data_IF_081131161839
#
_entry.id   IF_081131161839
#
_cell.length_a   1.000
_cell.length_b   1.000
_cell.length_c   1.000
_cell.angle_alpha   90.00
_cell.angle_beta   90.00
_cell.angle_gamma   90.00
#
_symmetry.space_group_name_H-M   'P 1'
#
loop_
_entity.id
_entity.type
_entity.pdbx_description
1 polymer ?
#
# COMPACT_ATOMS: atom_id res chain seq x y z
N UNK A 1 -3.43 13.01 22.73
CA UNK A 1 -3.23 11.58 22.08
C UNK A 1 -2.31 11.49 21.14
N UNK A 2 -0.78 10.65 21.23
CA UNK A 2 -0.04 10.70 20.04
C UNK A 2 -0.74 9.77 19.09
N UNK A 3 -1.37 10.12 17.80
CA UNK A 3 -1.97 9.51 16.37
C UNK A 3 -1.43 8.17 16.50
N UNK A 4 0.06 8.06 16.46
CA UNK A 4 1.23 6.93 16.15
C UNK A 4 0.88 5.56 16.58
N UNK A 5 0.56 6.01 18.15
CA UNK A 5 -0.03 4.94 18.52
C UNK A 5 -1.58 4.95 19.68
N UNK A 6 -2.50 5.63 18.49
CA UNK A 6 -3.67 4.53 19.07
C UNK A 6 -4.07 3.36 18.84
N UNK A 7 -5.05 3.22 19.61
CA UNK A 7 -5.56 1.59 19.27
C UNK A 7 -7.10 1.81 19.64
N UNK A 8 -8.03 1.24 18.92
CA UNK A 8 -9.25 1.41 19.49
C UNK A 8 -9.47 0.73 20.94
N UNK A 9 -10.31 1.71 21.28
CA UNK A 9 -10.44 0.54 23.14
C UNK A 9 -11.38 0.17 23.24
N UNK A 10 -12.28 -0.43 22.34
CA UNK A 10 -13.40 -0.99 22.43
C UNK A 10 -13.49 -2.17 21.05
N UNK A 11 -12.12 -1.76 20.22
CA UNK A 11 -12.06 -2.97 19.05
C UNK A 11 -12.77 -2.46 17.77
N UNK A 12 -13.75 -1.74 18.47
CA UNK A 12 -15.03 -0.97 17.11
C UNK A 12 -14.25 -0.30 16.01
N UNK A 13 -15.15 -0.79 14.97
CA UNK A 13 -15.18 0.20 13.47
C UNK A 13 -14.80 2.05 13.83
N UNK A 14 -14.23 2.54 13.87
CA UNK A 14 -14.02 3.60 13.35
C UNK A 14 -13.64 4.77 12.26
N UNK A 15 -14.09 5.90 12.18
CA UNK A 15 -13.82 6.89 11.14
C UNK A 15 -12.52 7.53 11.54
N UNK A 16 -11.10 7.87 10.67
CA UNK A 16 -10.58 8.65 10.94
C UNK A 16 -10.79 10.02 10.07
N UNK A 17 -10.67 11.47 10.79
CA UNK A 17 -11.08 12.40 10.10
C UNK A 17 -10.09 13.40 10.02
N UNK A 18 -9.98 13.76 8.41
CA UNK A 18 -8.80 14.85 8.31
C UNK A 18 -8.77 15.93 8.91
N UNK A 19 -7.80 16.20 9.82
CA UNK A 19 -6.98 17.24 10.53
C UNK A 19 -7.46 18.66 9.20
N UNK A 20 -8.32 19.82 10.15
CA UNK A 20 -7.99 20.91 9.35
C UNK A 20 -7.41 22.22 9.70
N UNK A 21 -7.05 23.26 8.92
CA UNK A 21 -7.03 24.55 9.87
C UNK A 21 -5.74 24.66 9.79
N UNK A 22 -4.88 23.48 9.55
CA UNK A 22 -3.17 23.81 9.38
C UNK A 22 -2.71 24.13 8.16
N UNK A 23 -1.89 25.08 8.51
CA UNK A 23 -1.80 25.85 7.22
C UNK A 23 -0.28 25.66 7.00
N UNK A 24 0.71 25.37 8.38
CA UNK A 24 1.98 24.74 8.68
C UNK A 24 2.04 23.60 9.33
N UNK A 25 2.95 22.61 9.42
CA UNK A 25 3.22 22.13 10.09
C UNK A 25 2.48 20.70 9.95
N UNK A 26 1.67 20.56 8.74
CA UNK A 26 0.53 19.96 8.42
C UNK A 26 0.60 18.25 8.78
N UNK A 27 1.59 17.89 8.32
CA UNK A 27 1.97 16.46 9.30
C UNK A 27 2.25 16.17 10.74
N UNK A 28 2.73 17.46 11.52
CA UNK A 28 3.32 16.69 12.79
C UNK A 28 2.28 16.62 13.32
N UNK A 29 2.54 15.48 14.28
CA UNK A 29 1.75 14.71 15.26
C UNK A 29 0.84 13.55 14.68
N UNK A 30 0.85 13.44 12.83
CA UNK A 30 0.29 12.35 12.59
C UNK A 30 0.52 11.64 12.59
N UNK A 31 0.60 10.15 12.03
CA UNK A 31 1.27 8.61 12.10
C UNK A 31 2.34 8.87 11.02
N UNK A 32 1.93 9.16 9.09
CA UNK A 32 2.95 9.43 8.72
C UNK A 32 4.06 9.99 9.36
N UNK A 33 4.57 10.70 10.12
CA UNK A 33 5.69 11.04 10.15
C UNK A 33 7.08 9.90 10.99
N UNK A 34 6.14 8.94 10.86
CA UNK A 34 6.98 7.72 11.70
C UNK A 34 7.44 6.75 10.73
N UNK A 35 7.20 7.44 9.46
CA UNK A 35 7.37 6.60 8.02
C UNK A 35 8.85 6.28 8.22
N UNK A 36 9.38 5.22 7.57
CA UNK A 36 10.98 5.11 7.42
C UNK A 36 10.86 4.42 6.01
N UNK A 37 11.97 4.56 5.19
CA UNK A 37 12.91 4.01 4.11
C UNK A 37 13.10 2.70 4.48
N UNK A 38 12.65 1.85 4.84
CA UNK A 38 12.85 0.54 5.78
C UNK A 38 11.81 -0.26 5.13
N UNK A 39 12.00 -1.46 4.84
CA UNK A 39 11.14 -2.50 4.21
C UNK A 39 10.46 -3.35 5.50
N UNK A 40 11.22 -3.24 6.50
CA UNK A 40 11.09 -3.86 7.82
C UNK A 40 10.48 -2.96 9.13
N UNK A 41 10.33 -1.55 8.63
CA UNK A 41 10.28 -0.63 9.48
C UNK A 41 8.54 0.01 9.78
N UNK A 42 8.38 0.97 10.14
CA UNK A 42 7.25 1.43 11.17
C UNK A 42 6.37 0.87 10.06
N UNK A 43 6.49 1.22 8.45
CA UNK A 43 5.54 0.98 7.36
C UNK A 43 5.13 -0.51 7.24
N UNK A 44 5.67 -1.13 7.87
CA UNK A 44 5.02 -2.66 8.03
C UNK A 44 4.63 -2.96 9.07
N UNK A 45 4.86 -2.36 10.40
CA UNK A 45 4.51 -2.76 11.41
C UNK A 45 3.15 -1.91 12.02
N UNK A 46 2.97 -0.91 11.90
CA UNK A 46 2.26 0.36 12.38
C UNK A 46 0.48 0.41 11.24
N UNK A 47 -0.34 -0.21 12.06
CA UNK A 47 -1.45 0.03 10.99
C UNK A 47 -1.89 1.57 11.05
N UNK A 48 -1.43 2.70 11.96
CA UNK A 48 -1.96 3.70 11.85
C UNK A 48 -1.30 4.66 11.01
N UNK A 49 0.02 4.49 10.70
CA UNK A 49 0.79 4.40 9.22
C UNK A 49 0.00 4.20 8.00
N UNK A 50 -0.34 3.05 7.96
CA UNK A 50 -0.93 2.58 7.09
C UNK A 50 -2.57 3.30 6.85
N UNK A 51 -3.06 3.36 7.39
CA UNK A 51 -4.56 3.79 7.25
C UNK A 51 -4.00 5.49 6.81
N UNK A 52 -3.05 5.97 7.52
CA UNK A 52 -3.03 7.17 6.64
C UNK A 52 -2.48 7.64 5.52
N UNK A 53 -1.85 6.50 4.92
CA UNK A 53 -1.20 6.19 3.39
C UNK A 53 -2.50 5.80 2.96
N UNK A 54 -3.93 5.43 3.43
CA UNK A 54 -5.23 4.91 2.30
C UNK A 54 -5.88 5.99 2.44
N UNK A 55 -6.16 6.87 3.26
CA UNK A 55 -6.63 8.27 3.76
C UNK A 55 -6.31 9.07 2.97
N UNK A 56 -4.70 9.40 2.79
CA UNK A 56 -4.15 10.47 1.85
C UNK A 56 -4.42 10.18 0.05
N UNK A 57 -4.27 8.34 0.17
CA UNK A 57 -5.12 7.57 -1.47
C UNK A 57 -6.33 8.42 -1.83
N UNK A 58 -7.45 8.27 -0.47
CA UNK A 58 -8.77 8.41 -0.63
C UNK A 58 -8.84 10.20 -1.07
N UNK A 59 -8.26 10.78 -0.45
CA UNK A 59 -8.41 11.94 -1.14
C UNK A 59 -7.89 12.47 -2.25
N UNK A 60 -6.75 12.14 -2.43
CA UNK A 60 -6.17 12.59 -3.79
C UNK A 60 -6.92 11.62 -4.90
N UNK A 61 -7.70 11.12 -4.59
CA UNK A 61 -8.49 10.36 -5.64
C UNK A 61 -9.71 10.61 -5.86
N UNK A 62 -10.54 10.96 -4.89
CA UNK A 62 -11.69 11.91 -4.61
C UNK A 62 -11.25 13.20 -5.70
N UNK A 63 -10.19 14.22 -5.36
CA UNK A 63 -9.62 15.09 -6.09
C UNK A 63 -9.08 15.10 -6.86
N UNK A 64 -8.92 14.10 -7.74
CA UNK A 64 -8.53 13.85 -9.51
C UNK A 64 -6.93 14.12 -9.06
N UNK A 65 -6.11 13.98 -7.83
CA UNK A 65 -4.59 14.50 -7.91
C UNK A 65 -3.71 13.26 -7.86
N UNK A 66 -4.32 11.99 -7.98
CA UNK A 66 -3.31 10.61 -8.21
C UNK A 66 -2.31 11.21 -8.60
N UNK A 67 -1.60 12.23 -10.00
CA UNK A 67 -0.52 12.48 -10.36
C UNK A 67 0.68 12.50 -9.44
N UNK A 68 0.00 13.08 -8.28
CA UNK A 68 0.94 13.11 -7.21
C UNK A 68 2.05 11.99 -6.58
N UNK A 69 1.57 10.63 -6.97
CA UNK A 69 1.95 9.60 -7.03
C UNK A 69 2.76 9.20 -7.88
N UNK A 70 2.62 9.65 -9.22
CA UNK A 70 3.28 9.30 -10.33
C UNK A 70 4.48 9.51 -10.33
N UNK A 71 5.30 8.79 -10.68
CA UNK A 71 6.50 8.73 -11.36
C UNK A 71 6.91 7.73 -12.72
N UNK A 72 7.95 8.51 -13.79
CA UNK A 72 8.42 7.64 -14.74
C UNK A 72 8.77 6.11 -14.61
N UNK A 73 10.08 5.74 -14.91
CA UNK A 73 10.06 4.57 -14.67
C UNK A 73 11.45 5.08 -13.57
N UNK A 74 11.42 3.76 -12.22
CA UNK A 74 12.64 3.82 -11.47
C UNK A 74 12.92 2.28 -11.60
N UNK A 75 14.50 2.33 -12.11
CA UNK A 75 15.05 1.12 -11.99
C UNK A 75 16.48 1.31 -10.61
N UNK A 76 15.68 0.56 -9.29
CA UNK A 76 16.26 0.28 -7.94
C UNK A 76 17.26 -0.95 -8.34
N UNK A 77 18.07 -0.79 -9.11
CA UNK A 77 19.11 -1.13 -9.37
C UNK A 77 19.82 -2.77 -8.76
N UNK A 78 18.59 -3.46 -8.93
CA UNK A 78 18.87 -4.50 -8.42
C UNK A 78 18.76 -4.68 -7.01
N UNK A 79 18.39 -3.68 -5.88
CA UNK A 79 18.32 -3.57 -4.38
C UNK A 79 16.91 -4.27 -4.42
N UNK A 80 16.92 -4.71 -3.30
CA UNK A 80 15.56 -5.41 -2.74
C UNK A 80 14.21 -4.61 -2.36
N UNK A 81 13.41 -4.78 -3.23
CA UNK A 81 12.22 -3.80 -2.99
C UNK A 81 11.14 -4.47 -3.07
N UNK A 82 9.96 -3.95 -2.45
CA UNK A 82 9.15 -4.73 -1.63
C UNK A 82 8.01 -4.92 -3.03
N UNK A 83 7.22 -6.37 -3.11
CA UNK A 83 6.49 -6.38 -4.22
C UNK A 83 5.09 -6.42 -4.03
N UNK A 84 4.33 -5.38 -3.67
CA UNK A 84 2.50 -5.35 -3.56
C UNK A 84 2.30 -5.87 -4.55
N UNK A 85 2.81 -5.65 -5.80
CA UNK A 85 2.04 -6.11 -7.08
C UNK A 85 3.00 -5.56 -7.97
N UNK A 86 2.82 -6.92 -8.98
CA UNK A 86 4.23 -7.30 -9.68
C UNK A 86 3.78 -7.57 -11.19
N UNK A 87 3.86 -7.45 -12.24
CA UNK A 87 3.57 -8.05 -13.50
C UNK A 87 4.58 -8.32 -14.22
N UNK A 88 4.41 -9.61 -14.94
CA UNK A 88 5.46 -10.38 -15.34
C UNK A 88 4.82 -10.93 -16.21
N UNK A 89 5.76 -11.42 -17.65
CA UNK A 89 5.30 -12.51 -18.75
C UNK A 89 5.22 -13.95 -17.95
N UNK A 90 4.38 -14.73 -18.99
CA UNK A 90 3.97 -15.66 -18.32
C UNK A 90 5.33 -16.59 -18.27
N UNK A 91 6.33 -16.40 -18.92
CA UNK A 91 7.68 -17.42 -19.32
C UNK A 91 8.69 -17.07 -18.16
N UNK A 92 8.34 -16.07 -17.75
CA UNK A 92 9.34 -15.74 -16.90
C UNK A 92 8.96 -15.50 -14.89
N UNK A 93 7.51 -16.15 -14.83
CA UNK A 93 7.53 -16.92 -13.50
C UNK A 93 7.81 -18.23 -13.58
N UNK A 94 7.62 -18.67 -14.87
CA UNK A 94 8.05 -20.32 -14.91
C UNK A 94 9.40 -20.55 -14.71
N UNK A 95 9.77 -19.79 -15.26
CA UNK A 95 11.40 -19.82 -15.24
C UNK A 95 12.34 -19.30 -13.85
N UNK A 96 11.21 -18.74 -13.09
CA UNK A 96 11.72 -18.39 -11.88
C UNK A 96 11.04 -19.41 -10.18
N UNK A 97 10.70 -20.43 -11.12
CA UNK A 97 10.30 -22.03 -10.25
C UNK A 97 11.66 -22.37 -9.89
N UNK A 98 11.80 -22.72 -8.15
CA UNK A 98 10.86 -22.64 -7.40
C UNK A 98 11.00 -21.61 -6.92
N UNK A 99 10.02 -20.76 -6.43
CA UNK A 99 9.91 -19.35 -5.74
C UNK A 99 10.32 -19.39 -4.35
N UNK A 100 11.24 -18.95 -4.23
CA UNK A 100 12.04 -18.72 -3.00
C UNK A 100 11.19 -18.13 -1.26
N UNK A 101 11.57 -18.20 -0.28
CA UNK A 101 10.17 -17.84 0.68
C UNK A 101 9.90 -16.17 0.78
N UNK A 102 11.49 -15.79 0.45
CA UNK A 102 11.16 -14.11 0.31
C UNK A 102 11.04 -14.41 -1.23
N UNK A 103 9.76 -13.48 -1.63
CA UNK A 103 9.69 -13.30 -3.09
C UNK A 103 9.65 -11.73 -3.84
N UNK A 104 9.91 -10.76 -2.54
CA UNK A 104 10.40 -9.68 -2.62
C UNK A 104 11.77 -9.80 -3.07
N UNK A 105 13.21 -10.50 -2.35
CA UNK A 105 14.11 -10.55 -3.26
C UNK A 105 14.62 -11.40 -4.11
N UNK A 106 13.66 -12.23 -4.55
CA UNK A 106 13.73 -13.32 -5.31
C UNK A 106 13.23 -12.87 -6.78
N UNK A 107 12.09 -11.49 -7.04
CA UNK A 107 11.56 -11.49 -8.16
C UNK A 107 12.49 -9.72 -8.25
N UNK A 108 13.11 -8.97 -7.14
CA UNK A 108 13.52 -7.97 -7.53
C UNK A 108 14.96 -7.89 -7.62
N UNK A 109 15.58 -8.56 -7.03
CA UNK A 109 17.33 -9.29 -7.08
C UNK A 109 17.33 -10.19 -7.74
N UNK A 110 17.23 -11.95 -7.34
CA UNK A 110 17.76 -13.10 -7.70
C UNK A 110 17.12 -13.41 -9.34
N UNK A 111 16.27 -13.17 -9.60
CA UNK A 111 16.15 -13.75 -10.77
C UNK A 111 16.33 -12.54 -12.07
N UNK A 112 16.33 -11.28 -11.55
CA UNK A 112 16.32 -9.84 -12.53
C UNK A 112 18.07 -10.31 -12.93
N UNK A 113 18.45 -10.90 -11.53
CA UNK A 113 20.10 -10.96 -11.86
C UNK A 113 20.60 -12.59 -12.79
N UNK A 114 19.64 -13.55 -12.50
CA UNK A 114 20.10 -14.12 -13.08
C UNK A 114 19.67 -14.78 -14.75
N UNK A 115 18.68 -14.06 -14.84
CA UNK A 115 18.33 -13.66 -16.22
C UNK A 115 18.98 -12.91 -17.16
N UNK A 116 20.02 -11.67 -16.46
CA UNK A 116 20.41 -10.56 -17.08
C UNK A 116 19.38 -9.78 -17.67
N UNK A 117 18.30 -9.60 -17.16
CA UNK A 117 16.88 -8.89 -17.25
C UNK A 117 16.28 -8.11 -16.35
N UNK A 118 16.51 -6.72 -16.48
CA UNK A 118 15.78 -5.51 -15.65
C UNK A 118 14.40 -5.73 -14.85
N UNK A 119 14.40 -5.38 -13.47
CA UNK A 119 13.02 -5.20 -13.27
C UNK A 119 12.61 -3.72 -12.13
N UNK A 120 11.85 -3.39 -12.75
CA UNK A 120 11.63 -1.67 -12.39
C UNK A 120 9.99 -2.01 -11.94
N UNK A 121 10.01 -0.66 -11.09
CA UNK A 121 8.83 0.19 -10.75
C UNK A 121 8.36 1.32 -12.12
N UNK A 122 7.00 0.63 -12.21
CA UNK A 122 6.68 1.68 -13.59
C UNK A 122 5.31 2.41 -12.79
N UNK A 123 5.25 4.07 -12.17
CA UNK A 123 5.05 4.78 -11.53
C UNK A 123 3.55 5.44 -12.46
N UNK A 124 3.46 4.95 -13.35
CA UNK A 124 2.19 5.78 -14.50
C UNK A 124 0.89 4.71 -14.42
N UNK A 125 1.16 3.87 -13.08
CA UNK A 125 -0.27 3.60 -12.68
C UNK A 125 0.02 3.68 -10.86
N UNK A 126 -1.28 3.19 -9.88
CA UNK A 126 -1.10 3.43 -8.68
C UNK A 126 -1.88 2.10 -7.70
N UNK A 127 -0.76 1.47 -7.32
CA UNK A 127 -1.57 0.44 -6.94
C UNK A 127 -1.81 1.14 -5.37
N UNK A 128 -2.64 0.26 -4.09
CA UNK A 128 -2.63 0.01 -2.87
C UNK A 128 -3.09 -1.29 -2.47
N UNK A 129 -1.83 -1.57 -1.31
CA UNK A 129 -1.88 -2.45 -1.18
C UNK A 129 -2.96 -2.59 0.49
N UNK A 130 -3.35 -3.57 0.75
CA UNK A 130 -4.63 -3.00 2.10
C UNK A 130 -4.14 -3.21 3.03
N UNK A 131 -2.95 -4.37 3.42
CA UNK A 131 -2.37 -4.47 4.74
C UNK A 131 -1.00 -5.35 4.40
N UNK A 132 -0.44 -5.22 5.45
CA UNK A 132 0.70 -6.83 5.75
C UNK A 132 0.01 -7.15 7.04
N UNK A 133 0.63 -8.67 7.45
CA UNK A 133 0.35 -9.31 8.52
C UNK A 133 0.23 -8.40 10.27
N UNK A 134 1.13 -7.86 9.99
CA UNK A 134 1.53 -7.45 11.81
C UNK A 134 0.40 -6.21 11.91
N UNK A 135 0.31 -5.36 10.39
CA UNK A 135 -1.16 -4.39 10.59
C UNK A 135 -2.26 -5.40 11.08
N UNK A 136 -2.41 -6.41 10.87
CA UNK A 136 -3.74 -6.73 11.35
C UNK A 136 -4.21 -6.99 12.62
N UNK A 137 -2.86 -6.96 13.22
CA UNK A 137 -3.28 -7.00 14.94
C UNK A 137 -3.23 -5.73 16.02
N UNK A 138 -3.96 -5.82 17.13
CA UNK A 138 -4.64 -4.85 18.02
C UNK A 138 -4.89 -3.99 17.34
N UNK A 139 -6.45 -3.76 17.00
CA UNK A 139 -7.02 -2.72 16.86
C UNK A 139 -6.91 -2.25 15.15
N UNK A 140 -5.91 -3.46 14.09
CA UNK A 140 -5.59 -2.78 13.25
C UNK A 140 -6.50 -2.43 11.68
N UNK A 141 -5.88 -2.50 10.97
CA UNK A 141 -6.76 -1.80 9.97
C UNK A 141 -8.44 -2.17 9.66
N UNK A 142 -8.42 -3.54 10.12
CA UNK A 142 -9.87 -4.13 9.91
C UNK A 142 -10.90 -3.14 10.91
N UNK A 143 -10.66 -2.23 12.07
CA UNK A 143 -11.12 -1.85 12.82
C UNK A 143 -11.72 -0.22 11.92
N UNK A 144 -10.67 0.04 11.17
CA UNK A 144 -11.18 1.59 10.28
C UNK A 144 -12.50 0.96 9.14
N UNK A 145 -12.54 2.16 8.61
CA UNK A 145 -13.33 2.44 7.59
C UNK A 145 -12.57 2.52 6.50
N UNK A 146 -11.50 1.99 6.24
CA UNK A 146 -10.40 2.03 4.85
C UNK A 146 -11.07 1.00 3.65
N UNK A 147 -11.73 -0.56 4.21
CA UNK A 147 -12.01 -1.50 3.63
C UNK A 147 -13.44 -1.15 2.60
N UNK A 148 -14.44 -0.34 3.45
CA UNK A 148 -15.34 0.19 3.24
C UNK A 148 -15.61 1.12 2.30
N UNK A 149 -14.75 2.16 2.18
CA UNK A 149 -14.21 3.01 1.39
C UNK A 149 -13.86 2.30 -0.20
N UNK A 150 -13.33 1.34 -0.30
CA UNK A 150 -13.03 0.62 -1.35
C UNK A 150 -14.09 0.22 -1.67
N UNK A 151 -14.59 -0.81 -1.11
CA UNK A 151 -16.18 -1.29 -1.59
C UNK A 151 -16.84 0.18 -1.75
N UNK A 152 -17.49 0.76 -1.37
CA UNK A 152 -17.79 1.71 -2.28
C UNK A 152 -17.28 2.48 -3.19
N UNK A 153 -16.19 2.56 -3.73
CA UNK A 153 -15.64 2.85 -4.65
C UNK A 153 -15.91 1.90 -6.07
N UNK A 154 -15.19 1.15 -5.69
CA UNK A 154 -15.80 -0.07 -6.39
C UNK A 154 -16.87 -0.06 -7.11
N UNK A 155 -17.84 -0.22 -6.32
CA UNK A 155 -19.57 -0.45 -6.51
C UNK A 155 -20.24 0.98 -7.39
N UNK A 156 -19.13 1.83 -7.20
CA UNK A 156 -19.52 3.20 -7.81
C UNK A 156 -19.31 3.36 -8.98
N UNK A 157 -18.04 3.14 -9.05
CA UNK A 157 -17.44 3.37 -10.47
C UNK A 157 -16.50 2.39 -11.04
N UNK A 158 -16.39 0.93 -10.43
CA UNK A 158 -16.09 0.05 -11.52
C UNK A 158 -16.61 -1.24 -11.55
N UNK A 159 -17.10 -1.91 -10.25
CA UNK A 159 -18.80 -3.00 -10.35
C UNK A 159 -19.90 -2.24 -10.74
N UNK A 160 -19.99 -1.71 -11.65
CA UNK A 160 -21.37 -1.28 -12.28
C UNK A 160 -22.06 -1.93 -12.62
N UNK A 161 -21.64 -3.07 -13.32
CA UNK A 161 -22.46 -4.20 -13.94
C UNK A 161 -22.55 -5.52 -13.39
N UNK A 162 -23.59 -6.36 -13.23
CA UNK A 162 -23.25 -7.62 -12.28
C UNK A 162 -21.97 -8.42 -12.51
N UNK A 163 -21.43 -8.86 -11.29
CA UNK A 163 -20.37 -9.67 -11.56
C UNK A 163 -20.16 -10.54 -12.04
N UNK A 164 -19.31 -10.90 -12.64
CA UNK A 164 -19.34 -12.25 -13.46
C UNK A 164 -19.32 -13.65 -12.80
N UNK A 165 -18.92 -13.64 -11.76
CA UNK A 165 -18.74 -14.16 -10.96
C UNK A 165 -18.96 -13.79 -9.04
N UNK A 166 -20.25 -14.84 -8.23
CA UNK A 166 -20.01 -14.69 -6.94
C UNK A 166 -19.55 -15.69 -6.22
N UNK A 167 -18.93 -15.29 -5.32
CA UNK A 167 -18.15 -16.83 -4.50
C UNK A 167 -19.46 -17.79 -3.89
#
# INVERSE_FOLDING_TARGET
>A
VNASFWTSPDNKKHRWLPVRGKSDHVLDKTPIMETQYDAFGTGLQRWQVAAQEHYSFFENLEARELWRYKFNVWDFQRLRMGIQFIAMMGHDINAAKPIHRDDEEHFSVTMPKKLGRGAVADGRGVVAHYSFGPQSKEGGLGTTDVLDRYRSYAKENVCAGPMLWSP
#
